data_IF_957149686228
#
_entry.id   IF_957149686228
#
_cell.length_a   1.000
_cell.length_b   1.000
_cell.length_c   1.000
_cell.angle_alpha   90.00
_cell.angle_beta   90.00
_cell.angle_gamma   90.00
#
_symmetry.space_group_name_H-M   'P 1'
#
loop_
_entity.id
_entity.type
_entity.pdbx_description
1 polymer ?
#
# COMPACT_ATOMS: atom_id res chain seq x y z
N UNK A 1 20.81 -7.87 -7.68
CA UNK A 1 21.34 -6.67 -8.01
C UNK A 1 21.37 -6.81 -9.17
N UNK A 2 21.56 -6.04 -10.13
CA UNK A 2 21.92 -5.78 -11.28
C UNK A 2 23.18 -5.58 -11.56
N UNK A 3 23.86 -6.12 -13.03
CA UNK A 3 25.23 -5.63 -13.09
C UNK A 3 25.70 -3.93 -12.69
N UNK A 4 24.84 -2.65 -13.20
CA UNK A 4 25.38 -1.67 -12.55
C UNK A 4 25.61 -1.70 -11.06
N UNK A 5 24.33 -2.37 -10.45
CA UNK A 5 24.17 -2.04 -8.37
C UNK A 5 25.67 -2.97 -7.96
N UNK A 6 25.87 -3.85 -8.94
CA UNK A 6 26.94 -4.79 -8.48
C UNK A 6 28.70 -4.08 -8.62
N UNK A 7 28.49 -3.26 -9.27
CA UNK A 7 29.77 -2.50 -10.31
C UNK A 7 29.79 -1.18 -9.27
N UNK A 8 28.65 -0.19 -9.04
CA UNK A 8 28.51 0.60 -8.07
C UNK A 8 28.98 0.68 -6.87
N UNK A 9 27.92 -0.22 -6.30
CA UNK A 9 27.69 -0.68 -4.71
C UNK A 9 28.56 -2.00 -3.78
N UNK A 10 29.37 -2.42 -5.14
CA UNK A 10 29.76 -3.74 -4.69
C UNK A 10 29.13 -4.85 -4.37
N UNK A 11 28.08 -4.92 -4.77
CA UNK A 11 26.94 -6.13 -3.94
C UNK A 11 27.17 -7.35 -4.99
N UNK A 12 27.62 -8.46 -4.12
CA UNK A 12 27.87 -9.89 -4.85
C UNK A 12 25.97 -10.08 -4.93
N UNK A 13 25.94 -11.14 -6.03
CA UNK A 13 24.78 -11.79 -6.12
C UNK A 13 24.82 -13.02 -5.16
N UNK A 14 23.36 -13.15 -3.93
CA UNK A 14 23.48 -13.97 -3.02
C UNK A 14 23.07 -15.59 -4.10
N UNK A 15 23.40 -16.86 -3.69
CA UNK A 15 23.61 -18.02 -3.70
C UNK A 15 21.57 -18.02 -4.25
N UNK A 16 20.89 -18.19 -3.52
CA UNK A 16 19.67 -17.51 -3.96
C UNK A 16 19.20 -17.13 -5.36
N UNK A 17 19.88 -15.84 -5.67
CA UNK A 17 19.58 -15.21 -6.98
C UNK A 17 19.88 -15.34 -7.44
N UNK A 18 21.54 -16.10 -7.50
CA UNK A 18 22.31 -16.94 -8.56
C UNK A 18 20.82 -18.01 -9.19
N UNK A 19 20.45 -19.09 -8.03
CA UNK A 19 19.45 -19.66 -8.53
C UNK A 19 17.88 -19.83 -9.23
N UNK A 20 18.05 -18.39 -8.83
CA UNK A 20 16.69 -17.83 -9.39
C UNK A 20 16.89 -17.21 -10.64
N UNK A 21 17.94 -17.17 -11.04
CA UNK A 21 18.64 -16.36 -12.12
C UNK A 21 18.64 -17.74 -13.49
N UNK A 22 18.97 -18.71 -13.05
CA UNK A 22 19.32 -20.21 -13.49
C UNK A 22 18.18 -21.02 -14.19
N UNK A 23 16.90 -20.40 -12.82
CA UNK A 23 15.72 -21.24 -12.89
C UNK A 23 15.22 -20.45 -13.93
N UNK A 24 14.84 -18.83 -13.95
CA UNK A 24 14.41 -18.01 -15.23
C UNK A 24 14.96 -17.93 -16.40
N UNK A 25 16.39 -18.29 -16.25
CA UNK A 25 17.09 -18.26 -17.76
C UNK A 25 16.56 -19.70 -18.80
N UNK A 26 16.48 -20.90 -17.80
CA UNK A 26 15.44 -21.98 -18.55
C UNK A 26 13.78 -22.06 -18.72
N UNK A 27 13.02 -21.26 -17.81
CA UNK A 27 11.61 -20.94 -18.24
C UNK A 27 11.87 -19.99 -19.56
N UNK A 28 12.45 -18.83 -19.32
CA UNK A 28 12.73 -17.93 -20.38
C UNK A 28 12.97 -18.64 -21.95
N UNK A 29 12.83 -20.06 -22.03
CA UNK A 29 13.51 -20.54 -23.19
C UNK A 29 12.00 -21.18 -23.86
N UNK A 30 10.95 -21.39 -22.34
CA UNK A 30 9.66 -21.99 -22.53
C UNK A 30 9.08 -21.19 -24.05
N UNK A 31 9.42 -19.78 -23.69
CA UNK A 31 8.92 -19.07 -24.58
C UNK A 31 7.02 -18.66 -23.95
N UNK A 32 5.90 -18.18 -24.50
CA UNK A 32 4.64 -17.94 -24.14
C UNK A 32 3.84 -18.26 -24.73
N UNK A 33 3.73 -19.32 -23.80
CA UNK A 33 2.15 -20.33 -24.14
C UNK A 33 0.94 -19.95 -23.38
N UNK A 34 1.20 -19.94 -22.45
CA UNK A 34 0.05 -19.98 -21.14
C UNK A 34 0.83 -19.08 -19.77
N UNK A 35 -0.13 -18.83 -18.86
CA UNK A 35 -0.20 -18.11 -17.36
C UNK A 35 0.41 -19.33 -16.43
N UNK A 36 0.01 -20.51 -16.85
CA UNK A 36 0.39 -21.37 -15.88
C UNK A 36 1.28 -23.09 -16.53
N UNK A 37 2.37 -23.11 -16.09
CA UNK A 37 3.26 -24.59 -16.82
C UNK A 37 2.37 -25.82 -16.48
N UNK A 38 2.12 -26.43 -17.70
CA UNK A 38 1.76 -27.85 -17.01
C UNK A 38 2.93 -28.79 -16.58
N UNK A 39 2.44 -29.92 -16.45
CA UNK A 39 3.34 -30.86 -15.34
C UNK A 39 4.60 -31.27 -15.73
N UNK A 40 3.90 -31.35 -17.20
CA UNK A 40 5.18 -31.92 -18.25
C UNK A 40 6.29 -30.96 -18.42
N UNK A 41 6.03 -29.69 -18.46
CA UNK A 41 7.05 -28.62 -18.51
C UNK A 41 7.40 -28.14 -17.19
N UNK A 42 6.91 -28.99 -16.20
CA UNK A 42 7.68 -28.41 -15.00
C UNK A 42 8.37 -29.49 -14.47
N UNK A 43 8.48 -30.53 -15.36
CA UNK A 43 9.59 -31.70 -14.91
C UNK A 43 10.14 -31.48 -15.45
N UNK A 44 10.25 -31.24 -17.10
CA UNK A 44 11.43 -30.98 -17.88
C UNK A 44 12.30 -29.69 -17.82
N UNK A 45 11.54 -28.96 -17.08
CA UNK A 45 12.56 -27.57 -16.41
C UNK A 45 13.04 -27.76 -15.04
N UNK A 46 12.67 -28.65 -14.42
CA UNK A 46 13.14 -29.43 -13.43
C UNK A 46 14.86 -30.12 -13.66
N UNK A 47 14.68 -31.19 -14.50
CA UNK A 47 15.30 -31.82 -15.28
C UNK A 47 16.37 -31.36 -15.85
N UNK A 48 16.07 -30.56 -16.54
CA UNK A 48 17.34 -29.76 -16.91
C UNK A 48 18.11 -29.19 -16.42
N UNK A 49 17.49 -28.47 -14.56
CA UNK A 49 18.20 -27.84 -13.87
C UNK A 49 18.93 -28.80 -13.09
N UNK A 50 18.60 -29.81 -12.85
CA UNK A 50 19.36 -30.98 -12.08
C UNK A 50 20.41 -31.05 -13.03
N UNK A 51 20.70 -31.28 -14.36
CA UNK A 51 21.89 -31.79 -15.19
C UNK A 51 22.31 -30.64 -15.22
N UNK A 52 22.65 -29.17 -14.49
CA UNK A 52 23.34 -28.06 -14.44
C UNK A 52 23.46 -28.19 -12.63
N UNK A 53 23.21 -29.10 -12.25
CA UNK A 53 23.83 -29.50 -10.61
C UNK A 53 22.58 -28.69 -9.61
N UNK A 54 21.76 -28.32 -9.76
CA UNK A 54 20.67 -27.42 -9.17
C UNK A 54 19.31 -27.75 -9.11
N UNK A 55 19.63 -28.66 -7.67
CA UNK A 55 18.22 -28.94 -7.41
C UNK A 55 17.12 -27.97 -7.27
N UNK A 56 15.98 -28.61 -7.46
CA UNK A 56 14.96 -27.05 -6.93
C UNK A 56 13.21 -28.03 -7.09
N UNK A 57 12.39 -27.47 -5.98
CA UNK A 57 10.96 -28.24 -6.27
C UNK A 57 10.08 -27.71 -7.17
N UNK A 58 9.11 -28.48 -7.42
CA UNK A 58 8.20 -28.14 -8.59
C UNK A 58 7.31 -26.47 -8.28
N UNK A 59 7.18 -26.45 -6.93
CA UNK A 59 6.83 -24.79 -6.79
C UNK A 59 7.20 -24.44 -6.78
N UNK A 60 8.47 -24.24 -6.76
CA UNK A 60 9.50 -23.02 -6.64
C UNK A 60 9.88 -22.34 -8.30
N UNK A 61 9.75 -23.49 -9.44
CA UNK A 61 9.49 -23.26 -10.38
C UNK A 61 8.22 -22.47 -11.02
N UNK A 62 7.19 -23.29 -10.60
CA UNK A 62 5.77 -22.34 -10.86
C UNK A 62 5.25 -20.67 -10.09
N UNK A 63 6.26 -20.53 -9.29
CA UNK A 63 6.45 -19.15 -8.68
C UNK A 63 7.23 -18.47 -9.40
N UNK A 64 8.55 -19.07 -9.91
CA UNK A 64 9.64 -18.69 -10.65
C UNK A 64 8.93 -18.16 -11.92
N UNK A 65 8.01 -19.08 -12.38
CA UNK A 65 7.02 -18.98 -13.48
C UNK A 65 6.37 -17.59 -13.72
N UNK A 66 5.20 -17.35 -12.43
CA UNK A 66 4.52 -16.40 -12.36
C UNK A 66 5.01 -14.44 -12.85
N UNK A 67 6.38 -14.44 -12.50
CA UNK A 67 6.99 -12.90 -13.07
C UNK A 67 7.45 -13.40 -14.54
N UNK A 68 7.85 -14.47 -14.71
CA UNK A 68 8.63 -14.38 -16.13
C UNK A 68 7.65 -14.27 -16.98
N UNK A 69 6.46 -15.09 -17.40
CA UNK A 69 5.28 -15.10 -18.00
C UNK A 69 4.24 -13.24 -17.71
N UNK A 70 4.21 -12.88 -16.83
CA UNK A 70 3.89 -11.78 -16.64
C UNK A 70 4.43 -10.67 -16.98
N UNK A 71 6.24 -10.46 -17.40
CA UNK A 71 6.62 -9.79 -17.85
C UNK A 71 6.96 -9.69 -19.45
N UNK A 72 6.84 -10.94 -19.78
CA UNK A 72 7.16 -11.21 -21.37
C UNK A 72 5.48 -10.50 -21.91
N UNK A 73 4.80 -11.36 -21.34
CA UNK A 73 3.00 -10.96 -21.60
C UNK A 73 2.92 -9.18 -21.62
N UNK A 74 3.53 -8.70 -20.45
CA UNK A 74 3.33 -7.05 -20.69
C UNK A 74 3.79 -6.52 -22.03
N UNK A 75 5.52 -7.10 -22.25
CA UNK A 75 6.13 -6.57 -22.99
C UNK A 75 5.14 -6.40 -24.50
N UNK A 76 5.31 -8.02 -24.75
CA UNK A 76 3.93 -8.22 -25.89
C UNK A 76 3.18 -7.66 -26.28
N UNK A 77 2.33 -7.19 -25.18
CA UNK A 77 1.10 -6.41 -25.15
C UNK A 77 1.46 -4.37 -25.14
N UNK A 78 2.57 -4.38 -24.90
CA UNK A 78 2.75 -2.83 -24.61
C UNK A 78 3.48 -2.33 -26.08
N UNK A 79 4.19 -3.67 -27.00
CA UNK A 79 4.31 -3.33 -28.30
C UNK A 79 3.43 -3.29 -29.29
N UNK A 80 1.74 -4.53 -28.99
CA UNK A 80 0.77 -4.48 -29.94
C UNK A 80 0.44 -3.26 -29.74
N UNK A 81 0.17 -2.45 -28.20
CA UNK A 81 -0.55 -1.61 -28.39
C UNK A 81 -0.07 0.13 -28.65
N UNK A 82 1.83 -0.46 -28.83
CA UNK A 82 2.43 0.51 -29.86
C UNK A 82 1.93 0.56 -31.36
N UNK A 83 1.83 -0.73 -31.80
CA UNK A 83 1.57 -0.08 -32.92
C UNK A 83 0.17 -0.23 -33.40
N UNK A 84 -0.81 -0.15 -32.51
CA UNK A 84 -2.20 0.26 -32.55
C UNK A 84 -1.70 1.75 -33.18
N UNK A 85 -0.90 2.85 -31.89
CA UNK A 85 -0.87 4.46 -32.65
C UNK A 85 -0.80 4.46 -34.11
N UNK A 86 -0.09 3.36 -34.86
CA UNK A 86 0.71 3.34 -35.93
C UNK A 86 -0.91 3.07 -37.28
N UNK A 87 -1.72 1.63 -36.54
CA UNK A 87 -2.60 1.75 -37.36
C UNK A 87 -4.09 2.49 -37.22
N UNK A 88 -3.99 3.52 -36.42
CA UNK A 88 -5.20 4.31 -35.73
C UNK A 88 -5.24 5.53 -37.62
N UNK A 89 -3.87 5.57 -37.53
CA UNK A 89 -3.38 6.36 -38.90
C UNK A 89 -3.71 6.04 -40.15
N UNK A 90 -3.43 4.89 -40.36
CA UNK A 90 -3.60 4.13 -41.63
C UNK A 90 -5.46 3.82 -41.84
N UNK A 91 -6.32 3.67 -41.00
CA UNK A 91 -7.98 3.24 -40.35
C UNK A 91 -8.22 4.62 -40.79
N UNK A 92 -8.30 5.81 -40.61
CA UNK A 92 -8.54 6.99 -41.12
C UNK A 92 -8.21 7.31 -42.51
N UNK A 93 -7.41 6.23 -43.12
CA UNK A 93 -7.48 6.55 -44.87
C UNK A 93 -8.12 6.06 -45.44
N UNK A 94 -8.19 4.41 -44.66
CA UNK A 94 -8.58 3.29 -45.77
C UNK A 94 -10.23 2.60 -45.66
N UNK A 95 -10.95 3.25 -45.01
CA UNK A 95 -12.57 3.30 -44.69
C UNK A 95 -12.69 1.37 -44.43
N UNK A 96 -12.48 1.21 -43.20
CA UNK A 96 -13.32 0.52 -42.64
C UNK A 96 -12.12 -1.13 -41.68
N UNK A 97 -11.36 -1.64 -42.25
CA UNK A 97 -10.63 -2.75 -41.96
C UNK A 97 -9.37 -2.74 -40.74
N UNK A 98 -9.85 -1.91 -39.79
CA UNK A 98 -9.38 -1.66 -38.78
C UNK A 98 -8.58 -2.44 -37.46
N UNK A 99 -7.12 -2.46 -37.58
CA UNK A 99 -6.99 -3.69 -36.35
C UNK A 99 -7.54 -3.20 -35.45
N UNK A 100 -7.75 -3.94 -34.34
CA UNK A 100 -8.51 -4.58 -32.74
C UNK A 100 -7.54 -4.09 -31.91
N UNK A 101 -7.64 -2.98 -31.31
CA UNK A 101 -6.38 -2.56 -30.16
C UNK A 101 -7.06 -2.72 -28.80
N UNK A 102 -7.16 -3.99 -28.80
CA UNK A 102 -8.09 -4.12 -27.21
C UNK A 102 -6.68 -4.23 -26.37
N UNK A 103 -5.24 -4.16 -26.36
CA UNK A 103 -4.45 -3.56 -25.42
C UNK A 103 -4.43 -2.26 -25.36
N UNK A 104 -4.89 -1.28 -25.48
CA UNK A 104 -5.18 0.31 -25.31
C UNK A 104 -5.82 -0.05 -24.09
N UNK A 105 -7.10 -0.40 -24.72
CA UNK A 105 -8.06 -0.84 -23.22
C UNK A 105 -7.85 -1.40 -22.41
N UNK A 106 -6.83 -2.86 -21.83
CA UNK A 106 -6.14 -3.13 -21.22
C UNK A 106 -5.53 -2.15 -20.23
N UNK A 107 -4.52 -1.87 -20.79
CA UNK A 107 -3.58 -0.86 -20.26
C UNK A 107 -4.45 0.17 -19.58
N UNK A 108 -5.18 0.82 -20.36
CA UNK A 108 -5.95 1.56 -19.46
C UNK A 108 -7.07 1.30 -18.24
N UNK A 109 -7.59 0.33 -18.27
CA UNK A 109 -7.84 -0.28 -16.96
C UNK A 109 -7.17 -0.81 -15.73
N UNK A 110 -5.75 -1.15 -16.36
CA UNK A 110 -5.20 -1.00 -15.73
C UNK A 110 -4.42 0.00 -14.93
N UNK A 111 -4.04 0.90 -15.69
CA UNK A 111 -3.91 2.16 -15.02
C UNK A 111 -5.08 2.84 -13.81
N UNK A 112 -6.08 2.42 -14.47
CA UNK A 112 -7.19 3.36 -13.06
C UNK A 112 -7.33 2.52 -12.03
N UNK A 113 -7.03 0.81 -12.07
CA UNK A 113 -7.15 0.29 -10.95
C UNK A 113 -5.91 0.91 -10.01
N UNK A 114 -4.78 0.53 -10.75
CA UNK A 114 -4.01 1.41 -9.82
C UNK A 114 -3.54 2.96 -9.48
N UNK A 115 -4.30 3.84 -9.88
CA UNK A 115 -4.93 5.13 -9.05
C UNK A 115 -5.73 4.96 -7.84
N UNK A 116 -6.84 3.98 -8.90
CA UNK A 116 -8.00 3.98 -7.51
C UNK A 116 -7.51 3.34 -6.09
N UNK A 117 -6.24 2.10 -5.98
CA UNK A 117 -5.40 1.27 -5.36
C UNK A 117 -4.50 2.24 -4.28
N UNK A 118 -3.66 2.97 -5.40
CA UNK A 118 -3.31 4.11 -4.85
C UNK A 118 -3.82 5.19 -3.93
N UNK A 119 -5.29 5.30 -4.35
CA UNK A 119 -6.01 6.65 -3.70
C UNK A 119 -6.22 6.28 -2.34
N UNK A 120 -6.86 4.66 -2.27
CA UNK A 120 -6.81 3.88 -1.18
C UNK A 120 -5.82 3.89 0.01
N UNK A 121 -5.07 3.62 -0.49
CA UNK A 121 -3.87 2.76 0.44
C UNK A 121 -3.31 4.60 1.31
N UNK A 122 -3.51 5.67 0.19
CA UNK A 122 -3.27 6.87 0.90
C UNK A 122 -4.23 7.58 1.92
N UNK A 123 -5.68 6.97 1.73
CA UNK A 123 -6.47 7.08 2.28
C UNK A 123 -6.69 6.18 4.04
N UNK A 124 -5.94 4.94 3.80
CA UNK A 124 -5.68 3.91 5.11
C UNK A 124 -4.81 4.68 5.80
N UNK A 125 -3.10 4.77 5.20
CA UNK A 125 -2.63 5.48 5.88
C UNK A 125 -2.55 6.55 6.60
N UNK A 126 -3.34 7.75 5.88
CA UNK A 126 -3.77 8.83 6.90
C UNK A 126 -4.45 8.55 7.93
N UNK A 127 -5.50 7.68 7.34
CA UNK A 127 -6.40 7.49 8.95
C UNK A 127 -5.78 7.01 9.92
N UNK A 128 -5.06 5.71 9.55
CA UNK A 128 -4.44 5.13 10.82
C UNK A 128 -3.04 6.02 11.51
N UNK A 129 -2.54 6.81 10.80
CA UNK A 129 -1.69 8.19 11.16
C UNK A 129 -2.19 8.86 11.96
N UNK A 130 -3.89 9.79 11.88
CA UNK A 130 -4.11 10.49 12.16
C UNK A 130 -4.97 9.92 13.34
N UNK A 131 -5.34 8.61 13.43
CA UNK A 131 -6.19 7.76 14.83
C UNK A 131 -4.88 7.62 15.67
N UNK A 132 -3.60 7.67 15.21
CA UNK A 132 -2.23 6.81 15.72
C UNK A 132 -1.90 8.55 16.51
N UNK A 133 -1.92 9.48 15.71
CA UNK A 133 -1.66 10.68 16.95
C UNK A 133 -2.68 11.51 17.55
N UNK A 134 -3.95 11.00 17.35
CA UNK A 134 -5.32 11.77 18.47
C UNK A 134 -4.00 10.95 19.42
N UNK A 135 -4.48 9.75 19.57
CA UNK A 135 -3.97 8.99 20.97
C UNK A 135 -2.71 9.57 21.77
N UNK A 136 -1.78 9.43 20.52
CA UNK A 136 -0.49 9.83 21.20
C UNK A 136 -1.19 11.71 21.79
N UNK A 137 -1.78 12.56 21.17
CA UNK A 137 -1.93 13.48 21.51
C UNK A 137 -2.28 13.61 22.60
N UNK A 138 -3.82 12.85 22.57
CA UNK A 138 -4.69 12.44 24.14
C UNK A 138 -3.69 12.41 25.23
N UNK A 139 -2.44 11.13 25.07
CA UNK A 139 -1.93 10.79 26.22
C UNK A 139 -0.89 11.91 26.66
N UNK A 140 -0.23 12.72 25.90
CA UNK A 140 0.52 13.75 26.15
C UNK A 140 -0.67 14.45 27.30
N UNK A 141 -1.37 15.03 26.55
CA UNK A 141 -2.24 16.29 26.60
C UNK A 141 -2.91 15.91 28.20
N UNK A 142 -3.42 14.27 28.57
CA UNK A 142 -3.65 14.05 29.94
C UNK A 142 -2.52 13.71 30.93
N UNK A 143 -1.17 13.83 30.50
CA UNK A 143 0.02 13.52 31.28
C UNK A 143 0.20 15.25 31.82
N UNK A 144 0.19 16.37 30.88
CA UNK A 144 -0.11 17.60 31.21
C UNK A 144 -0.93 18.01 32.00
N UNK A 145 -2.24 17.91 32.01
CA UNK A 145 -3.21 17.79 32.27
C UNK A 145 -2.89 17.15 34.30
N UNK A 146 -2.35 16.66 33.90
CA UNK A 146 -2.27 15.65 35.43
C UNK A 146 -1.12 17.00 36.54
N UNK A 147 -0.29 17.45 35.96
CA UNK A 147 0.06 18.66 36.34
C UNK A 147 -0.24 19.92 36.56
N UNK A 148 -0.75 19.97 37.90
CA UNK A 148 -1.62 21.18 38.66
C UNK A 148 -0.56 22.31 37.88
N UNK A 149 0.87 22.52 38.33
CA UNK A 149 1.88 23.59 38.15
C UNK A 149 1.41 24.04 36.52
N UNK A 150 1.73 23.33 35.67
CA UNK A 150 1.57 23.32 34.31
C UNK A 150 0.22 23.97 33.60
N UNK A 151 -0.77 23.49 34.34
CA UNK A 151 -2.09 23.53 34.20
C UNK A 151 -2.43 25.10 34.71
N UNK A 152 -2.11 25.47 35.29
CA UNK A 152 -2.19 26.51 35.95
C UNK A 152 -1.73 27.78 35.09
N UNK A 153 -0.29 27.28 34.56
CA UNK A 153 0.26 27.94 33.81
C UNK A 153 0.11 28.21 32.37
N UNK A 154 -0.99 27.04 31.67
CA UNK A 154 -1.20 27.05 30.01
C UNK A 154 -2.75 27.05 30.26
N UNK A 155 -3.48 27.28 31.47
CA UNK A 155 -4.82 28.14 31.53
C UNK A 155 -4.92 28.62 32.13
N UNK A 156 -3.90 29.77 32.19
CA UNK A 156 -4.47 31.57 32.15
C UNK A 156 -5.34 32.32 31.64
N UNK A 157 -6.04 33.06 32.07
CA UNK A 157 -6.60 34.50 31.71
C UNK A 157 -7.90 34.66 31.56
N UNK A 158 -8.83 35.88 31.59
CA UNK A 158 -9.74 36.52 31.97
C UNK A 158 -10.83 35.42 32.06
N UNK A 159 -11.28 34.60 30.77
CA UNK A 159 -12.28 34.24 30.65
C UNK A 159 -12.25 32.66 31.58
N UNK A 160 -11.13 32.40 31.93
CA UNK A 160 -10.42 31.42 32.83
C UNK A 160 -10.91 31.24 34.00
N UNK A 161 -10.80 32.75 34.83
CA UNK A 161 -10.68 33.67 36.07
C UNK A 161 -12.66 33.73 36.43
N UNK A 162 -13.37 34.19 35.35
CA UNK A 162 -14.78 34.27 34.93
C UNK A 162 -15.16 33.21 35.25
N UNK A 163 -14.54 32.19 34.36
CA UNK A 163 -15.49 30.92 34.56
C UNK A 163 -15.20 29.72 36.03
N UNK A 164 -13.96 30.08 36.73
CA UNK A 164 -13.89 29.76 38.17
C UNK A 164 -14.77 30.77 39.15
N UNK A 165 -15.17 32.06 39.00
CA UNK A 165 -15.50 32.38 39.90
C UNK A 165 -16.82 32.04 39.70
N UNK A 166 -17.85 31.93 37.95
CA UNK A 166 -19.15 31.66 38.26
C UNK A 166 -19.47 29.84 38.68
N UNK A 167 -18.55 29.04 38.24
CA UNK A 167 -18.57 27.92 38.95
C UNK A 167 -18.40 28.41 40.62
N UNK A 168 -17.84 29.07 41.20
CA UNK A 168 -18.09 28.89 42.84
C UNK A 168 -19.32 29.62 42.96
N UNK A 169 -19.40 30.80 42.29
CA UNK A 169 -20.90 31.00 42.61
C UNK A 169 -22.04 29.97 42.36
N UNK A 170 -22.12 29.07 41.64
CA UNK A 170 -23.03 27.79 41.31
C UNK A 170 -22.53 27.09 42.55
N UNK A 171 -21.59 26.80 43.03
CA UNK A 171 -21.49 26.27 44.19
C UNK A 171 -22.21 26.50 45.01
N UNK A 172 -21.81 27.44 45.88
CA UNK A 172 -22.76 28.57 46.72
C UNK A 172 -24.08 28.11 46.48
N UNK A 173 -24.61 28.82 45.31
CA UNK A 173 -26.10 28.49 45.49
C UNK A 173 -26.96 27.08 45.54
N UNK A 174 -25.92 25.84 44.81
CA UNK A 174 -26.47 24.62 45.28
C UNK A 174 -26.53 24.28 47.28
N UNK A 175 -25.47 24.68 47.60
CA UNK A 175 -25.10 24.93 49.26
C UNK A 175 -26.67 25.31 49.93
N UNK A 176 -27.14 26.68 49.62
CA UNK A 176 -28.16 27.12 49.94
C UNK A 176 -29.18 26.72 49.66
N UNK A 177 -29.58 26.19 48.84
CA UNK A 177 -30.55 25.09 48.43
C UNK A 177 -30.75 23.71 49.03
N UNK A 178 -29.60 23.75 49.50
CA UNK A 178 -29.46 22.05 50.09
C UNK A 178 -30.05 22.42 51.62
N UNK A 179 -29.68 23.94 51.71
CA UNK A 179 -29.96 24.23 53.44
C UNK A 179 -31.13 24.65 53.87
N UNK A 180 -31.49 25.41 52.56
CA UNK A 180 -33.06 25.31 52.83
C UNK A 180 -33.78 24.37 52.56
N UNK A 181 -33.66 23.60 51.94
CA UNK A 181 -34.43 22.16 51.92
C UNK A 181 -34.71 21.44 53.14
N UNK A 182 -33.66 21.59 53.93
CA UNK A 182 -33.37 20.99 54.78
C UNK A 182 -33.75 21.60 56.17
N UNK A 183 -34.00 23.15 56.23
CA UNK A 183 -34.81 23.96 56.79
C UNK A 183 -36.73 23.32 56.93
N UNK A 184 -36.65 23.46 55.85
CA UNK A 184 -38.47 23.25 55.13
C UNK A 184 -38.84 21.83 55.57
N UNK A 185 -37.43 20.95 56.06
CA UNK A 185 -37.88 19.51 56.39
C UNK A 185 -38.19 19.36 58.04
N UNK A 186 -37.48 20.22 58.49
CA UNK A 186 -37.36 20.49 60.48
C UNK A 186 -38.94 21.96 60.86
N UNK A 187 -39.41 21.77 59.82
CA UNK A 187 -41.12 22.45 60.16
C UNK A 187 -41.77 21.52 60.04
#
# INVERSE_FOLDING_TARGET
PGLKDRWLYWQSTTEEQSRRNEVRAELERLGVARPALAYDEVVAVRDNLRRKGIEVDNDYIRETWKPVYLKNFLQRAQTRARDCRKSFYLYSQQNGNGKECCEVVMFWRVQQTLRTTANALRQQIGNREAARLDRELREVLDEMAADPELKKKLLSGRRVELAEELKRVRQVQERLEEFIEALNKEK
#
